data_IF_274949909177
#
_entry.id   IF_274949909177
#
_cell.length_a   1.000
_cell.length_b   1.000
_cell.length_c   1.000
_cell.angle_alpha   90.00
_cell.angle_beta   90.00
_cell.angle_gamma   90.00
#
_symmetry.space_group_name_H-M   'P 1'
#
loop_
_entity.id
_entity.type
_entity.pdbx_description
1 polymer ?
#
# COMPACT_ATOMS: atom_id res chain seq x y z
N UNK A 1 1.04 14.96 -13.71
CA UNK A 1 1.25 13.80 -14.58
C UNK A 1 2.53 13.81 -15.04
N UNK A 2 2.87 11.90 -14.71
CA UNK A 2 4.29 11.68 -14.40
C UNK A 2 4.22 11.15 -16.14
N UNK A 3 5.43 12.36 -16.65
CA UNK A 3 5.21 11.63 -18.26
C UNK A 3 6.19 10.04 -18.60
N UNK A 4 5.67 9.14 -19.31
CA UNK A 4 6.11 8.07 -19.80
C UNK A 4 6.63 7.96 -20.96
N UNK A 5 7.89 7.66 -21.01
CA UNK A 5 8.63 7.73 -22.55
C UNK A 5 7.94 6.90 -23.35
N UNK A 6 8.81 7.26 -24.65
CA UNK A 6 7.53 6.67 -25.99
C UNK A 6 8.53 5.68 -26.36
N UNK A 7 9.67 5.26 -25.70
CA UNK A 7 10.10 3.44 -25.61
C UNK A 7 9.16 2.55 -24.81
N UNK A 8 8.62 2.95 -23.77
CA UNK A 8 7.72 2.03 -22.35
C UNK A 8 6.43 1.84 -23.07
N UNK A 9 5.91 3.04 -23.64
CA UNK A 9 4.94 3.35 -24.23
C UNK A 9 4.43 2.40 -25.53
N UNK A 10 5.23 2.18 -26.61
CA UNK A 10 5.19 1.38 -27.77
C UNK A 10 5.40 0.56 -27.28
N UNK A 11 6.19 0.11 -26.25
CA UNK A 11 6.54 -1.30 -25.84
C UNK A 11 5.13 -1.76 -25.13
N UNK A 12 4.67 -0.93 -24.36
CA UNK A 12 3.47 -1.71 -23.66
C UNK A 12 2.39 -1.69 -24.57
N UNK A 13 2.01 -1.31 -25.33
CA UNK A 13 1.12 -1.20 -26.85
C UNK A 13 1.26 -2.46 -27.89
N UNK A 14 2.60 -2.10 -28.00
CA UNK A 14 3.15 -3.58 -28.88
C UNK A 14 2.92 -5.15 -28.09
N UNK A 15 2.97 -5.09 -26.78
CA UNK A 15 2.64 -6.82 -26.13
C UNK A 15 1.67 -6.78 -25.22
N UNK A 16 0.95 -5.83 -25.00
CA UNK A 16 -0.38 -5.38 -24.06
C UNK A 16 -1.24 -5.11 -24.66
N UNK A 17 -1.07 -4.23 -25.92
CA UNK A 17 -2.25 -3.93 -26.66
C UNK A 17 -2.76 -2.14 -25.67
N UNK A 18 -2.75 -1.51 -27.00
CA UNK A 18 -3.57 -0.05 -26.44
C UNK A 18 -4.38 0.27 -25.26
N UNK A 19 -5.43 -0.64 -24.68
CA UNK A 19 -6.43 -0.51 -23.98
C UNK A 19 -5.59 -0.88 -22.50
N UNK A 20 -4.28 -1.34 -22.47
CA UNK A 20 -3.35 -1.92 -21.22
C UNK A 20 -2.88 -0.45 -21.48
N UNK A 21 -2.04 0.05 -21.85
CA UNK A 21 -1.59 1.44 -22.13
C UNK A 21 -2.03 2.62 -21.30
N UNK A 22 -3.14 2.65 -21.59
CA UNK A 22 -4.11 3.36 -21.03
C UNK A 22 -4.66 3.40 -19.50
N UNK A 23 -4.36 1.82 -19.34
CA UNK A 23 -4.94 1.70 -17.73
C UNK A 23 -3.43 1.96 -16.93
N UNK A 24 -2.92 1.68 -17.58
CA UNK A 24 -0.67 1.69 -17.23
C UNK A 24 -1.00 3.29 -16.79
N UNK A 25 -1.17 4.32 -17.67
CA UNK A 25 -1.01 5.64 -17.43
C UNK A 25 -2.25 6.11 -16.57
N UNK A 26 -2.95 5.59 -16.38
CA UNK A 26 -3.80 6.03 -15.22
C UNK A 26 -3.25 5.28 -14.18
N UNK A 27 -3.16 4.26 -14.00
CA UNK A 27 -2.44 4.14 -12.56
C UNK A 27 -1.10 4.38 -12.09
N UNK A 28 -0.29 5.03 -12.74
CA UNK A 28 0.68 5.66 -12.18
C UNK A 28 0.56 7.09 -12.36
N UNK A 29 -0.76 7.50 -12.46
CA UNK A 29 -1.16 8.97 -12.60
C UNK A 29 -2.03 8.58 -11.04
N UNK A 30 -2.31 7.57 -10.91
CA UNK A 30 -3.68 7.35 -9.57
C UNK A 30 -2.14 7.68 -7.82
N UNK A 31 -2.99 7.96 -7.10
CA UNK A 31 -2.70 8.49 -5.99
C UNK A 31 -1.90 7.17 -5.36
N UNK A 32 -0.58 7.55 -4.69
CA UNK A 32 0.12 6.46 -3.84
C UNK A 32 -0.62 6.01 -2.78
N UNK A 33 -0.90 4.72 -2.60
CA UNK A 33 -1.39 3.39 -1.55
C UNK A 33 -0.67 3.10 -0.80
N UNK A 34 -0.36 3.22 0.30
CA UNK A 34 0.69 2.62 1.42
C UNK A 34 -0.12 1.89 2.07
N UNK A 35 1.02 0.55 2.29
CA UNK A 35 0.57 -0.75 3.13
C UNK A 35 1.09 -1.22 4.27
N UNK A 36 0.93 -2.11 4.77
CA UNK A 36 1.70 -2.66 5.73
C UNK A 36 1.46 -3.68 6.26
N UNK A 37 2.62 -4.50 6.59
CA UNK A 37 2.34 -5.87 6.71
C UNK A 37 2.73 -6.39 8.01
N UNK A 38 1.63 -6.76 8.48
CA UNK A 38 1.33 -7.26 10.08
C UNK A 38 1.49 -8.64 10.26
N UNK A 39 2.82 -9.36 10.61
CA UNK A 39 2.90 -10.94 11.04
C UNK A 39 2.34 -11.08 11.98
N UNK A 40 1.46 -12.19 12.89
CA UNK A 40 1.68 -12.79 14.12
C UNK A 40 0.14 -13.35 13.82
N UNK A 41 -0.33 -14.30 14.88
CA UNK A 41 -1.47 -14.47 15.20
C UNK A 41 -2.59 -13.40 15.24
N UNK A 42 -3.66 -14.31 15.12
CA UNK A 42 -4.85 -12.86 14.85
C UNK A 42 -5.33 -11.49 15.97
N UNK A 43 -5.01 -12.76 16.83
CA UNK A 43 -5.20 -11.80 18.36
C UNK A 43 -4.43 -10.58 18.77
N UNK A 44 -2.75 -11.21 18.31
CA UNK A 44 -1.70 -10.45 18.31
C UNK A 44 -1.81 -9.00 16.82
N UNK A 45 -2.56 -9.39 15.96
CA UNK A 45 -2.72 -8.32 14.68
C UNK A 45 -3.67 -6.99 15.44
N UNK A 46 -4.84 -8.21 15.85
CA UNK A 46 -5.61 -7.23 16.53
C UNK A 46 -5.39 -6.21 17.59
N UNK A 47 -4.56 -6.79 18.44
CA UNK A 47 -4.17 -5.83 19.60
C UNK A 47 -3.33 -4.53 18.62
N UNK A 48 -2.39 -5.15 18.02
CA UNK A 48 -1.82 -4.05 17.38
C UNK A 48 -2.51 -3.20 16.43
N UNK A 49 -3.39 -3.24 15.81
CA UNK A 49 -4.67 -2.36 14.67
C UNK A 49 -5.00 -1.39 16.16
N UNK A 50 -5.76 -2.21 17.22
CA UNK A 50 -6.22 -1.13 17.80
C UNK A 50 -5.33 -0.11 18.46
N UNK A 51 -3.79 -0.96 19.06
CA UNK A 51 -2.71 0.23 19.87
C UNK A 51 -3.09 1.50 18.62
N UNK A 52 -2.58 1.03 17.00
CA UNK A 52 -2.13 2.35 16.07
C UNK A 52 -3.47 3.14 15.98
N UNK A 53 -4.69 2.49 16.21
CA UNK A 53 -5.84 3.99 16.51
C UNK A 53 -5.38 5.22 17.16
N UNK A 54 -4.83 4.89 18.31
CA UNK A 54 -4.01 5.56 19.54
C UNK A 54 -3.55 6.87 18.44
N UNK A 55 -2.48 6.22 17.61
CA UNK A 55 -1.83 7.16 17.02
C UNK A 55 -2.66 8.02 15.93
N UNK A 56 -3.99 8.02 15.43
CA UNK A 56 -4.94 8.19 14.23
C UNK A 56 -4.26 7.54 13.19
N UNK A 57 -4.10 5.79 13.20
CA UNK A 57 -3.64 5.09 11.81
C UNK A 57 -5.03 4.49 12.02
N UNK A 58 -5.87 4.14 10.75
CA UNK A 58 -6.43 3.19 10.11
C UNK A 58 -6.03 2.78 9.17
N UNK A 59 -6.14 1.44 9.32
CA UNK A 59 -6.01 -0.03 8.41
C UNK A 59 -7.02 -0.98 8.03
N UNK A 60 -6.97 -1.22 6.84
CA UNK A 60 -8.18 -2.31 5.74
C UNK A 60 -7.37 -3.48 5.38
N UNK A 61 -7.56 -4.21 6.21
CA UNK A 61 -7.13 -5.96 5.61
C UNK A 61 -7.49 -6.02 4.35
N UNK A 62 -6.65 -6.30 3.40
CA UNK A 62 -7.05 -6.67 2.05
C UNK A 62 -7.36 -8.47 1.80
N UNK A 63 -8.59 -7.90 1.24
CA UNK A 63 -8.93 -9.27 0.92
C UNK A 63 -8.31 -10.14 0.13
N UNK A 64 -8.43 -11.79 1.01
CA UNK A 64 -7.41 -12.42 0.48
C UNK A 64 -6.21 -12.91 0.72
N UNK A 65 -5.65 -11.58 1.74
CA UNK A 65 -4.23 -11.07 2.47
C UNK A 65 -3.87 -11.32 3.88
N UNK A 66 -3.61 -12.56 4.68
CA UNK A 66 -4.25 -12.45 5.87
C UNK A 66 -2.91 -11.58 6.90
N UNK A 67 -2.25 -11.09 6.19
CA UNK A 67 -0.49 -9.81 6.49
C UNK A 67 -0.90 -8.99 6.06
N UNK A 68 -2.05 -8.32 5.19
CA UNK A 68 -1.37 -7.05 4.18
C UNK A 68 -2.83 -5.94 4.49
N UNK A 69 -2.34 -5.01 4.96
CA UNK A 69 -2.92 -3.73 5.13
C UNK A 69 -3.33 -2.12 4.61
N UNK A 70 -4.32 -2.10 4.10
CA UNK A 70 -3.88 -0.60 3.16
C UNK A 70 -4.08 0.09 4.46
N UNK A 71 -3.00 1.53 4.61
CA UNK A 71 -3.12 2.38 5.34
C UNK A 71 -4.69 3.64 4.68
N UNK A 72 -5.91 3.58 5.71
CA UNK A 72 -6.34 4.55 5.32
C UNK A 72 -6.70 6.25 5.65
N UNK A 73 -5.69 6.32 6.96
CA UNK A 73 -5.16 7.28 7.38
C UNK A 73 -3.75 7.09 8.07
N UNK A 74 -3.43 8.43 8.50
CA UNK A 74 -1.87 8.14 9.43
C UNK A 74 -0.71 8.18 8.43
N UNK A 75 -0.48 7.90 7.60
CA UNK A 75 0.33 7.82 6.39
C UNK A 75 1.53 8.71 7.06
N UNK A 76 2.01 9.55 7.40
CA UNK A 76 2.87 10.68 7.82
C UNK A 76 3.14 10.03 8.90
N UNK A 77 2.36 9.17 10.18
CA UNK A 77 2.67 8.56 11.42
C UNK A 77 3.09 7.07 11.30
N UNK A 78 2.49 6.28 10.39
CA UNK A 78 3.02 5.39 10.83
C UNK A 78 4.25 4.71 10.91
N UNK A 79 5.12 5.69 10.16
CA UNK A 79 6.42 4.91 10.11
C UNK A 79 7.39 5.48 11.71
N UNK A 80 6.64 5.97 12.13
CA UNK A 80 6.90 6.96 13.66
C UNK A 80 6.43 6.49 14.77
N UNK A 81 5.98 5.16 15.13
CA UNK A 81 5.58 4.34 16.14
C UNK A 81 6.35 3.93 16.85
N UNK A 82 6.21 3.44 18.07
CA UNK A 82 7.16 2.71 18.80
C UNK A 82 6.87 1.26 18.76
N UNK A 83 5.71 0.81 17.82
CA UNK A 83 5.12 -0.81 17.07
C UNK A 83 6.34 -0.80 15.90
N UNK A 84 6.27 0.14 14.90
CA UNK A 84 7.19 0.09 13.89
C UNK A 84 8.73 0.15 14.57
N UNK A 85 9.59 1.05 15.65
CA UNK A 85 10.47 0.61 15.77
C UNK A 85 10.90 -0.72 16.26
N UNK A 86 10.26 -0.88 17.16
CA UNK A 86 10.38 -2.33 17.59
C UNK A 86 9.85 -3.67 16.53
N UNK A 87 9.87 -3.40 15.06
CA UNK A 87 9.67 -4.11 14.14
C UNK A 87 8.64 -4.80 14.46
N UNK A 88 7.35 -4.87 14.65
CA UNK A 88 6.09 -5.28 15.26
C UNK A 88 5.41 -5.08 13.52
N UNK A 89 5.75 -4.56 12.87
CA UNK A 89 5.03 -4.27 11.60
C UNK A 89 6.32 -3.92 10.27
N UNK A 90 5.97 -4.11 8.81
CA UNK A 90 6.99 -3.50 8.00
C UNK A 90 6.02 -2.45 7.04
N UNK A 91 6.24 -1.21 6.32
CA UNK A 91 5.69 -0.73 5.77
C UNK A 91 5.66 -0.20 4.64
#
# INVERSE_FOLDING_TARGET
MIPISDNISEYIKSVLGEEYLNKFKEYINSGYSSYVRITGEQSEKDFLINNLKNYGIKLEQIPGLSFAYKIIEGQQTIGKTLEHALGKYYI
#
